data_IF_031280724840
#
_entry.id   IF_031280724840
#
_cell.length_a   1.000
_cell.length_b   1.000
_cell.length_c   1.000
_cell.angle_alpha   90.00
_cell.angle_beta   90.00
_cell.angle_gamma   90.00
#
_symmetry.space_group_name_H-M   'P 1'
#
loop_
_entity.id
_entity.type
_entity.pdbx_description
1 polymer ?
#
# COMPACT_ATOMS: atom_id res chain seq x y z
N UNK A 1 -28.30 12.28 7.44
CA UNK A 1 -26.98 11.64 6.37
C UNK A 1 -25.64 12.23 6.76
N UNK A 2 -24.64 11.44 6.99
CA UNK A 2 -23.49 11.66 7.46
C UNK A 2 -23.05 12.36 6.33
N UNK A 3 -22.30 13.66 5.91
CA UNK A 3 -21.93 14.19 4.98
C UNK A 3 -20.42 13.41 4.86
N UNK A 4 -20.24 12.90 3.37
CA UNK A 4 -19.37 12.08 2.78
C UNK A 4 -18.12 12.72 3.23
N UNK A 5 -17.28 12.21 4.19
CA UNK A 5 -15.83 12.95 4.61
C UNK A 5 -15.26 12.19 3.10
N UNK A 6 -14.17 13.68 2.73
CA UNK A 6 -13.35 13.55 1.65
C UNK A 6 -12.20 13.10 2.01
N UNK A 7 -13.05 11.67 2.03
CA UNK A 7 -11.94 10.44 1.94
C UNK A 7 -10.37 11.18 0.38
N UNK A 8 -9.42 10.39 1.39
CA UNK A 8 -8.21 10.17 -0.02
C UNK A 8 -7.56 8.59 0.10
N UNK A 9 -6.85 8.43 -0.62
CA UNK A 9 -6.27 6.93 -0.87
C UNK A 9 -4.89 7.48 -0.39
N UNK A 10 -3.89 6.57 0.46
CA UNK A 10 -2.26 6.93 0.57
C UNK A 10 -2.05 5.86 -0.14
N UNK A 11 -0.89 6.18 -0.82
CA UNK A 11 -0.33 5.62 -1.23
C UNK A 11 1.20 5.29 -0.46
N UNK A 12 1.77 4.56 0.32
CA UNK A 12 2.77 3.91 0.78
C UNK A 12 4.12 3.23 0.48
N UNK A 13 4.98 3.32 0.76
CA UNK A 13 6.04 2.26 -0.18
C UNK A 13 7.18 2.63 0.97
N UNK A 14 8.03 1.36 0.92
CA UNK A 14 9.35 0.95 2.20
C UNK A 14 10.02 1.60 1.67
N UNK A 15 10.54 2.15 0.51
CA UNK A 15 11.86 2.90 0.00
C UNK A 15 11.38 3.51 -1.11
N UNK A 16 12.35 4.78 -1.40
CA UNK A 16 12.07 5.37 -2.76
C UNK A 16 12.37 4.92 -3.94
N UNK A 17 12.91 4.00 -4.21
CA UNK A 17 13.06 3.56 -5.39
C UNK A 17 11.72 2.36 -5.67
N UNK A 18 11.22 1.87 -4.68
CA UNK A 18 9.42 1.44 -5.37
C UNK A 18 8.44 2.87 -5.56
N UNK A 19 9.20 4.23 -5.84
CA UNK A 19 8.45 4.96 -6.36
C UNK A 19 8.07 5.30 -8.02
N UNK A 20 9.28 4.32 -8.50
CA UNK A 20 9.23 4.26 -9.91
C UNK A 20 7.99 3.15 -10.81
N UNK A 21 7.46 2.18 -9.55
CA UNK A 21 6.55 1.50 -9.68
C UNK A 21 5.10 2.44 -9.45
N UNK A 22 5.20 2.63 -7.48
CA UNK A 22 4.26 3.21 -7.08
C UNK A 22 3.89 4.41 -7.62
N UNK A 23 4.41 5.30 -8.39
CA UNK A 23 4.08 6.63 -8.81
C UNK A 23 2.95 6.31 -10.32
N UNK A 24 2.69 5.29 -10.60
CA UNK A 24 1.52 5.03 -11.31
C UNK A 24 0.16 4.39 -10.83
N UNK A 25 0.15 4.08 -9.66
CA UNK A 25 -0.90 4.38 -9.04
C UNK A 25 -1.62 5.83 -8.40
N UNK A 26 -0.14 6.61 -8.59
CA UNK A 26 -0.47 8.12 -7.81
C UNK A 26 -1.01 8.70 -9.89
N UNK A 27 -1.21 8.35 -10.87
CA UNK A 27 -0.76 8.95 -12.05
C UNK A 27 -2.61 8.38 -12.41
N UNK A 28 -2.57 6.99 -12.30
CA UNK A 28 -4.12 6.92 -12.16
C UNK A 28 -5.21 7.43 -11.65
N UNK A 29 -4.48 7.51 -10.13
CA UNK A 29 -5.77 8.60 -9.45
C UNK A 29 -6.45 9.92 -9.41
N UNK A 30 -5.09 10.44 -9.89
CA UNK A 30 -4.81 11.99 -10.36
C UNK A 30 -6.08 11.85 -11.87
N UNK A 31 -5.04 10.96 -13.02
CA UNK A 31 -6.08 10.89 -13.93
C UNK A 31 -8.15 10.90 -13.75
N UNK A 32 -8.39 10.28 -12.78
CA UNK A 32 -9.34 9.72 -12.30
C UNK A 32 -10.22 10.41 -11.47
N UNK A 33 -9.35 11.57 -10.74
CA UNK A 33 -9.72 12.96 -10.28
C UNK A 33 -9.97 12.42 -8.26
N UNK A 34 -9.50 11.59 -8.16
CA UNK A 34 -9.37 10.92 -6.60
C UNK A 34 -8.74 11.72 -5.93
N UNK A 35 -8.63 12.01 -4.72
CA UNK A 35 -7.41 12.74 -4.13
C UNK A 35 -6.68 11.81 -3.39
N UNK A 36 -5.07 11.95 -3.38
CA UNK A 36 -4.31 10.85 -2.54
C UNK A 36 -3.25 11.76 -2.02
N UNK A 37 -2.87 11.03 -1.25
CA UNK A 37 -1.03 11.43 -0.91
C UNK A 37 0.24 10.15 -1.18
N UNK A 38 1.31 10.70 -1.23
CA UNK A 38 2.09 9.48 -1.33
C UNK A 38 2.81 9.58 -0.29
N UNK A 39 3.44 8.21 0.61
CA UNK A 39 4.53 8.45 1.92
C UNK A 39 5.66 7.59 1.99
N UNK A 40 6.51 7.82 2.21
CA UNK A 40 7.97 6.58 2.47
C UNK A 40 7.56 6.26 3.78
N UNK A 41 7.19 5.06 3.85
CA UNK A 41 7.36 4.00 5.41
C UNK A 41 7.71 2.91 5.30
N UNK A 42 8.73 2.95 5.57
CA UNK A 42 9.09 1.60 5.96
C UNK A 42 9.34 0.19 7.36
N UNK A 43 8.13 -0.32 7.18
CA UNK A 43 8.19 -1.16 7.91
C UNK A 43 9.56 -2.14 8.85
N UNK A 44 10.55 -1.84 8.33
CA UNK A 44 11.91 -2.48 9.18
C UNK A 44 12.44 -1.56 9.73
N UNK A 45 12.81 0.08 8.78
CA UNK A 45 13.56 0.84 9.04
C UNK A 45 12.56 1.74 9.35
N UNK A 46 11.31 1.96 9.55
CA UNK A 46 10.93 2.93 10.27
C UNK A 46 9.55 2.48 11.14
N UNK A 47 9.88 1.88 11.85
CA UNK A 47 8.37 0.90 12.78
C UNK A 47 7.50 1.81 13.21
N UNK A 48 8.09 2.86 14.19
CA UNK A 48 7.32 3.53 14.99
C UNK A 48 6.73 4.80 13.74
N UNK A 49 7.01 5.21 12.55
CA UNK A 49 6.13 5.99 11.85
C UNK A 49 5.09 5.11 10.91
N UNK A 50 5.30 3.75 10.59
CA UNK A 50 4.34 2.52 10.18
C UNK A 50 2.86 2.47 11.14
N UNK A 51 3.18 2.39 12.57
CA UNK A 51 2.61 1.91 13.86
C UNK A 51 1.55 3.71 13.62
N UNK A 52 2.43 4.69 13.76
CA UNK A 52 1.61 5.91 13.53
C UNK A 52 0.67 5.98 12.85
N UNK A 53 1.22 5.94 11.28
CA UNK A 53 0.18 6.14 10.01
C UNK A 53 -1.00 5.50 10.29
N UNK A 54 -0.60 3.79 10.38
CA UNK A 54 -1.46 3.09 10.47
C UNK A 54 -2.67 3.35 11.75
N UNK A 55 -1.79 3.81 12.73
CA UNK A 55 -3.16 3.94 13.55
C UNK A 55 -3.93 5.37 13.76
N UNK A 56 -3.34 6.03 13.02
CA UNK A 56 -3.89 7.51 13.08
C UNK A 56 -4.76 7.69 11.49
N UNK A 57 -4.84 6.31 10.92
CA UNK A 57 -5.36 7.02 9.31
C UNK A 57 -6.88 6.73 8.84
N UNK A 58 -7.42 6.48 9.82
CA UNK A 58 -9.23 6.82 10.03
C UNK A 58 -9.13 7.97 10.41
N UNK A 59 -8.32 8.40 11.13
CA UNK A 59 -8.62 9.77 11.64
C UNK A 59 -8.53 11.19 10.87
N UNK A 60 -7.47 10.59 10.20
CA UNK A 60 -6.87 11.15 8.68
C UNK A 60 -7.29 11.14 7.11
N UNK A 61 -8.57 10.88 7.19
CA UNK A 61 -9.59 10.52 6.28
C UNK A 61 -8.81 9.81 5.48
N UNK A 62 -8.11 8.50 5.17
CA UNK A 62 -8.09 7.78 4.52
C UNK A 62 -8.79 6.78 4.39
N UNK A 63 -9.06 6.47 3.57
CA UNK A 63 -10.06 5.48 2.69
C UNK A 63 -9.89 4.36 2.72
N UNK A 64 -8.88 4.20 1.66
CA UNK A 64 -7.88 3.18 1.11
C UNK A 64 -6.54 2.98 1.36
N UNK A 65 -5.78 2.19 1.55
CA UNK A 65 -4.15 2.52 1.87
C UNK A 65 -3.46 1.44 0.39
N UNK A 66 -3.17 2.08 -0.39
CA UNK A 66 -2.20 0.97 -1.57
C UNK A 66 -0.63 1.43 -0.84
N UNK A 67 0.24 -0.39 -0.93
CA UNK A 67 1.00 -0.40 0.01
C UNK A 67 1.95 -1.24 -1.24
N UNK A 68 3.06 -0.73 -1.59
CA UNK A 68 3.81 -1.13 -2.28
C UNK A 68 5.75 -2.03 -1.52
N UNK A 69 5.51 -3.02 -1.45
CA UNK A 69 6.93 -3.28 -1.31
C UNK A 69 7.54 -4.75 -1.26
N UNK A 70 8.84 -4.60 -1.38
CA UNK A 70 9.62 -5.76 -2.37
C UNK A 70 10.70 -5.85 -1.27
N UNK A 71 10.88 -7.62 -1.78
CA UNK A 71 11.66 -8.24 -0.79
C UNK A 71 10.84 -9.48 0.24
N UNK A 72 11.20 -8.78 1.17
CA UNK A 72 10.60 -9.00 2.50
C UNK A 72 9.74 -8.51 2.83
N UNK A 73 8.71 -8.40 1.61
CA UNK A 73 7.27 -6.99 1.61
C UNK A 73 6.34 -7.44 2.73
N UNK A 74 7.02 -6.92 3.84
CA UNK A 74 6.28 -7.08 5.29
C UNK A 74 5.02 -5.93 5.38
N UNK A 75 5.64 -4.72 4.59
CA UNK A 75 4.83 -3.14 4.69
C UNK A 75 3.23 -3.45 5.08
N UNK A 76 2.48 -4.12 3.48
CA UNK A 76 1.05 -3.91 3.57
C UNK A 76 0.17 -5.00 4.78
N UNK A 77 1.03 -5.66 4.94
CA UNK A 77 0.49 -6.87 6.07
C UNK A 77 0.63 -6.51 7.54
N UNK A 78 1.62 -5.42 8.03
CA UNK A 78 2.18 -5.25 8.99
C UNK A 78 0.94 -3.70 9.26
N UNK A 79 0.91 -2.75 8.38
CA UNK A 79 -0.38 -2.08 8.37
C UNK A 79 -1.47 -2.83 8.46
N UNK A 80 -2.14 -3.50 7.60
CA UNK A 80 -3.16 -4.26 7.93
C UNK A 80 -3.52 -4.59 9.27
N UNK A 81 -2.55 -5.16 10.04
CA UNK A 81 -2.44 -5.70 11.28
C UNK A 81 -3.27 -4.46 11.99
N UNK A 82 -3.10 -3.58 11.75
CA UNK A 82 -2.63 -2.11 13.09
C UNK A 82 -4.41 -1.14 12.84
N UNK A 83 -4.70 -1.44 11.27
CA UNK A 83 -5.66 -0.62 10.80
C UNK A 83 -7.13 -1.45 10.14
N UNK A 84 -7.86 -1.04 10.60
CA UNK A 84 -9.40 -1.18 9.52
C UNK A 84 -9.65 -1.36 8.58
N UNK A 85 -8.58 -0.52 7.86
CA UNK A 85 -8.76 0.04 6.31
C UNK A 85 -8.29 -0.45 5.29
N UNK A 86 -9.00 -0.85 4.23
CA UNK A 86 -8.72 -1.38 3.49
C UNK A 86 -7.43 -1.72 3.17
N UNK A 87 -6.34 -2.72 3.00
CA UNK A 87 -4.97 -2.34 2.56
C UNK A 87 -4.91 -3.15 1.04
N UNK A 88 -4.32 -2.67 0.07
CA UNK A 88 -4.19 -3.00 -1.30
C UNK A 88 -2.53 -3.22 -1.14
N UNK A 89 -2.06 -4.59 -1.34
CA UNK A 89 -0.53 -4.71 -1.62
C UNK A 89 -0.03 -5.16 -3.00
N UNK A 90 0.90 -3.92 -3.61
CA UNK A 90 1.44 -4.29 -4.55
C UNK A 90 2.95 -4.61 -4.86
N UNK A 91 3.36 -6.04 -4.73
CA UNK A 91 4.73 -6.77 -4.79
C UNK A 91 5.34 -6.46 -5.80
N UNK A 92 7.01 -5.62 -5.21
CA UNK A 92 7.47 -4.79 -6.11
C UNK A 92 8.69 -5.85 -6.44
N UNK A 93 8.62 -5.87 -7.38
CA UNK A 93 10.02 -6.77 -8.58
C UNK A 93 11.18 -6.34 -7.81
N UNK A 94 11.91 -7.18 -7.55
CA UNK A 94 12.98 -7.34 -7.21
C UNK A 94 13.93 -8.61 -8.00
N UNK A 95 15.21 -8.18 -7.97
CA UNK A 95 16.34 -8.36 -8.32
C UNK A 95 16.73 -9.80 -8.62
N UNK A 96 16.52 -10.33 -7.03
CA UNK A 96 16.67 -11.87 -7.65
C UNK A 96 15.82 -12.83 -7.64
N UNK A 97 14.61 -12.74 -7.42
CA UNK A 97 13.51 -13.75 -7.04
C UNK A 97 12.14 -12.78 -8.28
N UNK A 98 12.64 -12.01 -8.80
CA UNK A 98 11.67 -11.05 -9.70
C UNK A 98 10.51 -10.79 -9.15
N UNK A 99 10.05 -10.38 -7.98
CA UNK A 99 9.25 -10.23 -6.98
C UNK A 99 8.37 -11.01 -6.71
N UNK A 100 9.26 -12.50 -6.82
CA UNK A 100 8.11 -14.05 -6.02
C UNK A 100 8.21 -13.92 -4.96
N UNK A 101 9.49 -13.43 -4.15
CA UNK A 101 9.74 -13.10 -2.91
C UNK A 101 8.62 -12.21 -2.15
N UNK A 102 8.08 -10.91 -3.03
CA UNK A 102 7.57 -9.92 -2.75
C UNK A 102 6.15 -10.23 -3.02
N UNK A 103 5.72 -10.83 -3.55
CA UNK A 103 4.35 -11.57 -3.65
C UNK A 103 3.65 -12.89 -2.49
N UNK A 104 5.03 -13.45 -2.27
CA UNK A 104 4.27 -14.51 -1.30
C UNK A 104 4.66 -13.66 0.03
N UNK A 105 5.03 -12.82 0.27
CA UNK A 105 5.25 -11.98 1.85
C UNK A 105 3.64 -11.51 1.67
N UNK A 106 3.42 -10.47 0.61
CA UNK A 106 2.29 -9.80 0.80
C UNK A 106 0.93 -11.28 1.15
N UNK A 107 1.25 -12.03 -0.27
CA UNK A 107 -0.56 -12.48 -0.25
C UNK A 107 -0.86 -13.84 0.83
N UNK A 108 0.18 -14.35 1.84
CA UNK A 108 0.13 -15.24 2.50
C UNK A 108 -0.07 -14.99 3.57
N UNK A 109 -1.23 -14.39 3.91
CA UNK A 109 -1.63 -13.35 5.27
C UNK A 109 -2.40 -14.28 5.98
N UNK A 110 -2.38 -14.75 7.24
CA UNK A 110 -2.97 -14.85 8.60
C UNK A 110 -4.53 -14.74 8.24
N UNK A 111 -5.21 -15.38 8.79
CA UNK A 111 -6.69 -15.55 8.79
C UNK A 111 -7.25 -14.10 9.87
N UNK A 112 -7.67 -13.38 9.46
CA UNK A 112 -8.34 -11.92 10.39
C UNK A 112 -7.31 -11.10 9.93
N UNK A 113 -6.39 -11.06 9.28
CA UNK A 113 -5.82 -9.82 8.71
C UNK A 113 -5.77 -9.87 7.31
N UNK A 114 -6.40 -9.29 6.55
CA UNK A 114 -6.32 -8.56 4.78
C UNK A 114 -5.38 -8.47 4.20
N UNK A 115 -5.22 -8.51 3.28
CA UNK A 115 -4.49 -8.00 2.29
C UNK A 115 -4.93 -8.21 1.14
N UNK A 116 -5.32 -7.03 0.71
CA UNK A 116 -6.05 -7.42 -1.28
C UNK A 116 -4.88 -7.61 -1.91
N UNK A 117 -4.17 -8.30 -2.67
CA UNK A 117 -2.67 -8.40 -3.04
C UNK A 117 -3.35 -8.47 -4.95
N UNK A 118 -1.86 -7.46 -5.44
CA UNK A 118 -2.02 -7.10 -6.88
C UNK A 118 -1.01 -7.63 -7.40
N UNK A 119 -0.90 -7.52 -8.89
CA UNK A 119 0.14 -8.22 -9.52
C UNK A 119 1.44 -7.30 -9.22
N UNK A 120 2.22 -8.71 -9.86
CA UNK A 120 3.67 -7.76 -9.68
C UNK A 120 4.55 -6.86 -10.18
N UNK A 121 4.87 -5.69 -9.95
CA UNK A 121 5.22 -4.36 -10.49
C UNK A 121 4.24 -3.59 -10.75
N UNK A 122 4.51 -3.19 -12.29
CA UNK A 122 3.89 -1.83 -12.69
C UNK A 122 2.09 -2.35 -12.70
N UNK A 123 2.06 -3.23 -13.75
CA UNK A 123 0.17 -3.87 -13.67
C UNK A 123 -0.63 -3.85 -12.19
N UNK A 124 -0.02 -4.21 -11.33
CA UNK A 124 -0.04 -4.02 -9.76
C UNK A 124 -0.40 -2.84 -9.24
N UNK A 125 0.65 -1.72 -9.68
CA UNK A 125 0.30 -0.57 -9.51
C UNK A 125 -1.13 0.06 -9.82
N UNK A 126 -1.12 -0.27 -11.07
CA UNK A 126 -2.07 0.47 -11.81
C UNK A 126 -3.40 -0.06 -11.46
N UNK A 127 -3.76 -1.11 -11.45
CA UNK A 127 -4.99 -2.42 -10.65
C UNK A 127 -5.26 -1.78 -9.48
N UNK A 128 -4.37 -1.43 -8.55
CA UNK A 128 -4.59 -1.57 -6.91
C UNK A 128 -5.41 0.24 -7.25
N UNK A 129 -4.98 1.05 -7.74
CA UNK A 129 -5.75 2.22 -8.19
C UNK A 129 -7.06 2.42 -8.59
N UNK A 130 -6.98 1.26 -9.90
CA UNK A 130 -8.21 0.88 -10.40
C UNK A 130 -9.53 0.42 -9.26
N UNK A 131 -9.09 -0.29 -8.68
CA UNK A 131 -9.65 -1.25 -7.63
C UNK A 131 -10.06 -0.15 -6.61
#
# INVERSE_FOLDING_TARGET
MKKNKNLKVSIIMGSQSDYKTMQLSAKILKKLGIKYETKIISAHRTPKRMIEFASSAKKNNIGVIIAGAGGSAHLPGMVSAITSIPVLGVPIESKKLKGLDSLLSIAQMPKGIPVGTLAIGNDGAINAALL
#
